data_IF_324243111500
#
_entry.id   IF_324243111500
#
_cell.length_a   1.000
_cell.length_b   1.000
_cell.length_c   1.000
_cell.angle_alpha   90.00
_cell.angle_beta   90.00
_cell.angle_gamma   90.00
#
_symmetry.space_group_name_H-M   'P 1'
#
loop_
_entity.id
_entity.type
_entity.pdbx_description
1 polymer ?
#
# COMPACT_ATOMS: atom_id res chain seq x y z
N UNK A 1 -8.68 10.46 8.75
CA UNK A 1 -8.91 9.34 9.38
C UNK A 1 -7.46 8.50 9.56
N UNK A 2 -7.29 7.53 10.37
CA UNK A 2 -5.83 7.12 10.60
C UNK A 2 -6.13 5.34 11.10
N UNK A 3 -5.39 4.59 10.29
CA UNK A 3 -5.43 2.83 9.51
C UNK A 3 -4.45 2.51 11.14
N UNK A 4 -4.83 1.59 12.35
CA UNK A 4 -3.87 1.44 13.24
C UNK A 4 -3.91 -0.38 12.95
N UNK A 5 -2.48 -0.71 12.54
CA UNK A 5 -2.03 -2.08 12.29
C UNK A 5 -1.21 -3.16 13.28
N UNK A 6 -2.02 -4.11 14.09
CA UNK A 6 -1.64 -5.06 15.47
C UNK A 6 -1.61 -6.44 14.86
N UNK A 7 -0.07 -6.64 15.01
CA UNK A 7 -0.33 -8.51 15.13
C UNK A 7 -1.01 -9.29 16.16
N UNK A 8 -1.78 -10.20 16.03
CA UNK A 8 -2.04 -10.91 17.13
C UNK A 8 -1.14 -11.71 17.55
N UNK A 9 -1.25 -11.80 18.81
CA UNK A 9 -0.09 -13.34 19.34
C UNK A 9 -0.80 -14.35 18.89
N UNK A 10 0.78 -15.62 18.54
CA UNK A 10 -0.21 -16.33 18.42
C UNK A 10 -0.63 -17.48 18.99
N UNK A 11 -1.67 -18.54 18.78
CA UNK A 11 -2.63 -18.91 19.64
C UNK A 11 -3.18 -20.19 19.00
N UNK A 12 -3.91 -20.80 19.63
CA UNK A 12 -4.76 -21.92 19.25
C UNK A 12 -5.92 -21.75 19.06
N UNK A 13 -6.31 -19.85 19.49
CA UNK A 13 -7.59 -19.38 19.11
C UNK A 13 -8.03 -18.80 17.60
N UNK A 14 -6.43 -18.34 17.17
CA UNK A 14 -6.40 -17.80 15.96
C UNK A 14 -6.83 -19.16 14.84
N UNK A 15 -7.28 -20.25 15.20
CA UNK A 15 -7.96 -21.22 14.45
C UNK A 15 -9.31 -21.00 13.98
N UNK A 16 -10.14 -20.29 14.81
CA UNK A 16 -11.20 -19.43 15.15
C UNK A 16 -11.26 -18.34 13.92
N UNK A 17 -10.37 -17.80 13.51
CA UNK A 17 -10.02 -16.85 12.97
C UNK A 17 -10.15 -16.79 11.52
N UNK A 18 -9.61 -17.87 11.00
CA UNK A 18 -8.92 -18.10 10.14
C UNK A 18 -10.33 -19.12 9.63
N UNK A 19 -10.87 -19.77 10.03
CA UNK A 19 -12.26 -20.34 9.91
C UNK A 19 -13.07 -19.59 9.28
N UNK A 20 -13.34 -18.48 10.05
CA UNK A 20 -14.31 -16.91 10.02
C UNK A 20 -13.96 -16.49 8.33
N UNK A 21 -11.99 -16.38 8.13
CA UNK A 21 -12.10 -15.88 6.83
C UNK A 21 -11.97 -17.12 5.56
N UNK A 22 -11.92 -17.89 6.03
CA UNK A 22 -11.96 -19.09 4.83
C UNK A 22 -13.76 -18.93 4.72
N UNK A 23 -14.99 -19.09 5.33
CA UNK A 23 -16.13 -19.15 5.72
C UNK A 23 -16.83 -17.54 4.95
N UNK A 24 -15.73 -16.54 4.67
CA UNK A 24 -16.05 -15.38 4.13
C UNK A 24 -15.82 -15.46 3.01
N UNK A 25 -14.68 -15.88 2.55
CA UNK A 25 -14.22 -16.72 1.09
C UNK A 25 -15.45 -17.07 0.32
N UNK A 26 -15.85 -17.90 1.14
CA UNK A 26 -17.33 -18.99 0.23
C UNK A 26 -18.34 -18.08 0.06
N UNK A 27 -18.63 -17.04 1.24
CA UNK A 27 -19.88 -16.06 0.95
C UNK A 27 -19.67 -15.53 0.08
N UNK A 28 -18.20 -15.08 -0.41
CA UNK A 28 -17.78 -14.17 -1.18
C UNK A 28 -18.01 -14.76 -2.71
N UNK A 29 -17.40 -16.19 -3.04
CA UNK A 29 -17.98 -16.62 -3.86
C UNK A 29 -19.28 -17.07 -4.50
N UNK A 30 -20.10 -17.34 -2.98
CA UNK A 30 -21.51 -17.50 -3.29
C UNK A 30 -21.84 -16.11 -4.22
N UNK A 31 -22.08 -15.00 -3.40
CA UNK A 31 -22.40 -13.85 -3.97
C UNK A 31 -21.76 -13.66 -5.67
N UNK A 32 -20.94 -13.93 -6.02
CA UNK A 32 -20.16 -13.77 -7.57
C UNK A 32 -21.13 -14.80 -8.70
N UNK A 33 -21.59 -16.24 -7.86
CA UNK A 33 -22.07 -16.97 -8.70
C UNK A 33 -23.71 -16.53 -8.44
N UNK A 34 -24.41 -16.01 -7.64
CA UNK A 34 -25.48 -15.36 -7.57
C UNK A 34 -25.59 -14.19 -8.77
N UNK A 35 -24.48 -12.92 -8.73
CA UNK A 35 -24.51 -11.47 -9.44
C UNK A 35 -24.41 -12.42 -11.13
N UNK A 36 -23.60 -13.63 -11.22
CA UNK A 36 -23.42 -13.62 -12.63
C UNK A 36 -24.74 -14.87 -12.96
N UNK A 37 -25.13 -15.45 -12.51
CA UNK A 37 -26.30 -16.40 -12.62
C UNK A 37 -27.65 -15.40 -12.93
N UNK A 38 -28.25 -14.26 -12.01
CA UNK A 38 -29.00 -12.98 -12.03
C UNK A 38 -28.90 -12.48 -13.08
N UNK A 39 -27.68 -11.54 -13.34
CA UNK A 39 -27.23 -11.19 -14.71
C UNK A 39 -27.59 -12.07 -16.38
N UNK A 40 -27.22 -12.75 -16.40
CA UNK A 40 -27.49 -13.91 -17.34
C UNK A 40 -28.70 -14.28 -17.61
N UNK A 41 -29.82 -14.01 -16.35
CA UNK A 41 -31.21 -14.80 -16.56
C UNK A 41 -31.53 -13.33 -16.72
N UNK A 42 -31.84 -12.21 -16.35
CA UNK A 42 -32.75 -11.00 -16.26
C UNK A 42 -31.41 -9.62 -16.66
N UNK A 43 -30.80 -9.89 -16.97
CA UNK A 43 -29.46 -8.62 -17.58
C UNK A 43 -29.49 -7.52 -16.95
N UNK A 44 -29.58 -7.74 -15.58
CA UNK A 44 -29.64 -6.30 -14.45
C UNK A 44 -28.86 -7.11 -13.69
N UNK A 45 -28.06 -5.70 -13.01
CA UNK A 45 -27.12 -6.32 -11.46
C UNK A 45 -28.28 -6.36 -10.66
N UNK A 46 -27.48 -7.25 -9.73
CA UNK A 46 -27.71 -7.48 -8.18
C UNK A 46 -27.54 -6.17 -7.43
N UNK A 47 -28.56 -5.72 -6.51
CA UNK A 47 -28.12 -4.34 -5.29
C UNK A 47 -27.70 -5.09 -4.49
N UNK A 48 -26.89 -3.78 -3.46
CA UNK A 48 -26.17 -4.73 -2.56
C UNK A 48 -27.26 -5.27 -1.15
N UNK A 49 -28.38 -4.51 -1.51
CA UNK A 49 -29.45 -4.14 -0.39
C UNK A 49 -30.50 -6.06 -0.57
N UNK A 50 -30.55 -6.04 -2.22
CA UNK A 50 -30.79 -7.86 -2.57
C UNK A 50 -30.24 -8.35 -1.76
N UNK A 51 -28.51 -8.38 -2.11
CA UNK A 51 -27.95 -9.52 -1.93
C UNK A 51 -27.58 -9.72 -0.64
N UNK A 52 -27.58 -8.83 0.20
CA UNK A 52 -27.73 -8.88 2.02
C UNK A 52 -29.07 -8.89 2.22
N UNK A 53 -30.27 -9.05 1.78
CA UNK A 53 -31.44 -9.43 2.23
C UNK A 53 -31.81 -11.06 1.53
N UNK A 54 -31.10 -11.54 0.67
CA UNK A 54 -30.92 -13.30 0.35
C UNK A 54 -29.65 -13.37 1.26
N UNK A 55 -28.78 -12.99 1.81
CA UNK A 55 -27.31 -14.16 2.48
C UNK A 55 -28.45 -13.81 3.49
N UNK A 56 -29.60 -13.46 4.33
CA UNK A 56 -29.94 -13.09 5.81
C UNK A 56 -30.77 -14.46 5.54
N UNK A 57 -31.73 -14.51 4.53
CA UNK A 57 -32.78 -16.04 4.30
C UNK A 57 -31.55 -17.01 4.16
N UNK A 58 -30.81 -16.94 3.37
CA UNK A 58 -29.42 -18.27 3.88
C UNK A 58 -29.35 -18.81 4.70
N UNK A 59 -29.01 -17.55 6.19
CA UNK A 59 -28.29 -18.29 6.94
C UNK A 59 -29.45 -18.99 7.64
N UNK A 60 -30.60 -18.65 7.71
CA UNK A 60 -31.48 -19.58 8.24
C UNK A 60 -31.36 -21.00 8.01
N UNK A 61 -31.15 -20.86 6.54
CA UNK A 61 -31.28 -22.93 6.05
C UNK A 61 -29.82 -23.30 7.50
N UNK A 62 -30.14 -24.72 7.07
CA UNK A 62 -29.53 -25.87 8.33
C UNK A 62 -28.22 -25.67 7.42
N UNK A 63 -28.16 -26.01 5.99
CA UNK A 63 -26.78 -25.97 4.77
C UNK A 63 -25.99 -24.80 5.00
N UNK A 64 -26.08 -23.90 5.49
CA UNK A 64 -25.63 -22.18 5.59
C UNK A 64 -25.15 -21.59 7.29
N UNK A 65 -26.10 -22.69 7.78
CA UNK A 65 -26.14 -21.88 9.38
C UNK A 65 -24.59 -21.98 9.68
N UNK A 66 -23.84 -22.46 9.61
CA UNK A 66 -22.10 -22.17 9.64
C UNK A 66 -21.61 -20.28 9.26
N UNK A 67 -22.57 -20.07 8.30
CA UNK A 67 -22.27 -18.41 8.04
C UNK A 67 -22.31 -17.57 9.16
N UNK A 68 -23.18 -18.37 10.18
CA UNK A 68 -23.34 -17.47 11.68
C UNK A 68 -21.98 -17.26 12.20
N UNK A 69 -20.96 -17.92 11.90
CA UNK A 69 -19.64 -17.35 12.29
C UNK A 69 -19.07 -16.86 12.03
N UNK A 70 -19.28 -15.70 11.10
CA UNK A 70 -18.64 -15.11 10.64
C UNK A 70 -19.22 -13.84 10.82
N UNK A 71 -20.68 -13.61 11.62
CA UNK A 71 -21.63 -12.59 12.03
C UNK A 71 -21.74 -11.79 10.72
N UNK A 72 -23.24 -10.64 11.20
CA UNK A 72 -23.74 -10.09 10.47
C UNK A 72 -23.23 -8.68 9.72
N UNK A 73 -22.51 -7.92 10.48
CA UNK A 73 -21.31 -7.37 9.76
C UNK A 73 -20.57 -7.47 8.89
N UNK A 74 -19.70 -8.64 9.64
CA UNK A 74 -19.11 -9.09 8.10
C UNK A 74 -19.62 -9.52 6.96
N UNK A 75 -20.65 -9.77 7.13
CA UNK A 75 -21.53 -10.69 5.91
C UNK A 75 -22.08 -9.72 5.00
N UNK A 76 -22.29 -8.23 5.89
CA UNK A 76 -22.93 -6.69 5.27
C UNK A 76 -21.78 -6.71 4.32
N UNK A 77 -20.59 -6.13 4.84
CA UNK A 77 -19.12 -5.80 4.27
C UNK A 77 -19.15 -6.64 2.91
N UNK A 78 -19.17 -7.82 3.08
CA UNK A 78 -18.89 -8.98 1.93
C UNK A 78 -19.61 -8.53 0.87
N UNK A 79 -20.96 -8.07 1.13
CA UNK A 79 -22.08 -7.64 0.02
C UNK A 79 -21.72 -6.31 -0.42
N UNK A 80 -20.72 -5.44 0.16
CA UNK A 80 -20.65 -3.84 -0.10
C UNK A 80 -19.43 -4.15 -0.95
N UNK A 81 -18.45 -4.84 -0.88
CA UNK A 81 -17.03 -4.86 -1.10
C UNK A 81 -17.64 -5.50 -2.35
N UNK A 82 -18.61 -6.38 -2.79
CA UNK A 82 -18.64 -6.67 -4.12
C UNK A 82 -19.57 -5.81 -4.57
N UNK A 83 -20.66 -4.69 -4.06
CA UNK A 83 -20.99 -3.77 -4.95
C UNK A 83 -20.10 -2.80 -5.51
N UNK A 84 -18.93 -2.39 -4.37
CA UNK A 84 -18.20 -1.92 -5.07
C UNK A 84 -17.08 -1.88 -6.13
N UNK A 85 -16.68 -3.14 -6.18
CA UNK A 85 -16.26 -4.31 -7.37
C UNK A 85 -16.77 -3.95 -8.45
N UNK A 86 -18.11 -4.00 -8.56
CA UNK A 86 -19.10 -4.34 -9.78
C UNK A 86 -19.23 -2.69 -10.33
N UNK A 87 -19.23 -1.66 -8.88
CA UNK A 87 -19.51 -0.56 -9.76
C UNK A 87 -18.07 0.21 -10.25
N UNK A 88 -17.22 -0.13 -9.79
CA UNK A 88 -15.79 -0.08 -10.56
C UNK A 88 -15.37 -0.57 -11.52
N UNK A 89 -15.99 -1.96 -11.86
CA UNK A 89 -16.01 -2.38 -13.00
C UNK A 89 -16.88 -1.84 -14.44
N UNK A 90 -18.21 -1.38 -14.01
CA UNK A 90 -18.72 -0.54 -14.78
C UNK A 90 -18.41 0.86 -15.20
N UNK A 91 -18.18 1.71 -14.10
CA UNK A 91 -16.87 2.95 -14.15
C UNK A 91 -16.35 2.81 -15.26
N UNK A 92 -14.94 1.95 -15.27
CA UNK A 92 -14.26 1.52 -16.13
C UNK A 92 -14.21 1.07 -17.38
N UNK A 93 -15.48 0.71 -17.34
CA UNK A 93 -15.91 0.49 -19.12
C UNK A 93 -16.82 1.36 -19.51
N UNK A 94 -17.10 2.63 -18.74
CA UNK A 94 -17.90 3.46 -19.40
C UNK A 94 -16.94 4.58 -19.89
N UNK A 95 -15.41 4.45 -18.82
CA UNK A 95 -14.64 5.08 -19.29
C UNK A 95 -13.59 4.70 -20.56
N UNK A 96 -13.95 3.30 -21.17
CA UNK A 96 -13.13 2.66 -22.40
C UNK A 96 -11.59 1.95 -21.31
N UNK A 97 -11.42 1.67 -20.06
CA UNK A 97 -10.72 1.08 -19.31
C UNK A 97 -10.81 0.09 -19.80
N UNK A 98 -9.50 -0.89 -20.19
CA UNK A 98 -9.81 -2.14 -20.39
C UNK A 98 -9.70 -2.86 -18.70
N UNK A 99 -10.90 -3.60 -18.49
CA UNK A 99 -11.10 -4.40 -17.35
C UNK A 99 -11.93 -5.49 -16.90
N UNK A 100 -12.20 -6.02 -16.31
CA UNK A 100 -13.04 -7.84 -16.02
C UNK A 100 -13.52 -7.87 -15.26
N UNK A 101 -15.00 -8.53 -14.89
CA UNK A 101 -15.90 -8.29 -13.77
C UNK A 101 -15.08 -8.79 -13.01
N UNK A 102 -15.85 -8.96 -11.53
CA UNK A 102 -15.41 -9.79 -10.46
C UNK A 102 -15.14 -11.15 -9.95
N UNK A 103 -14.42 -11.74 -9.82
CA UNK A 103 -14.38 -13.29 -10.55
C UNK A 103 -13.95 -14.24 -8.98
N UNK A 104 -14.39 -15.61 -9.03
CA UNK A 104 -14.03 -16.21 -7.76
C UNK A 104 -12.64 -16.21 -7.37
N UNK A 105 -12.74 -16.35 -5.92
CA UNK A 105 -11.30 -16.52 -5.19
C UNK A 105 -11.09 -17.49 -4.68
N UNK A 106 -9.86 -18.40 -4.72
CA UNK A 106 -9.66 -19.45 -4.10
C UNK A 106 -9.80 -19.08 -2.68
N UNK A 107 -10.39 -19.75 -1.67
CA UNK A 107 -10.77 -19.54 -0.14
C UNK A 107 -9.36 -19.65 0.23
N UNK A 108 -8.26 -20.44 0.20
CA UNK A 108 -7.06 -20.01 0.93
C UNK A 108 -6.35 -18.64 0.66
N UNK A 109 -6.90 -17.95 -0.77
CA UNK A 109 -6.24 -16.63 -0.95
C UNK A 109 -7.28 -15.48 -0.72
N UNK A 110 -8.62 -16.45 0.01
CA UNK A 110 -9.22 -14.66 0.80
C UNK A 110 -8.89 -14.49 1.98
N UNK A 111 -8.35 -13.00 2.84
CA UNK A 111 -7.49 -12.67 3.48
C UNK A 111 -8.07 -12.29 4.32
N UNK A 112 -9.21 -11.42 4.47
CA UNK A 112 -10.04 -10.44 5.66
C UNK A 112 -11.35 -10.74 5.06
N UNK A 113 -11.81 -10.07 6.80
CA UNK A 113 -13.10 -9.89 6.76
C UNK A 113 -13.60 -8.12 8.10
N UNK A 114 -14.29 -7.56 7.83
CA UNK A 114 -14.40 -5.78 8.30
C UNK A 114 -15.73 -6.46 9.34
N UNK A 115 -15.43 -6.23 10.33
CA UNK A 115 -16.40 -5.18 11.42
C UNK A 115 -16.69 -4.29 11.67
N UNK A 116 -18.01 -3.77 11.40
CA UNK A 116 -18.13 -1.92 11.29
C UNK A 116 -18.50 -1.03 12.58
N UNK A 117 -19.80 -1.47 12.91
CA UNK A 117 -20.15 -0.75 14.00
C UNK A 117 -20.20 -1.77 15.19
N UNK A 118 -20.42 -3.35 15.08
CA UNK A 118 -20.58 -4.45 15.90
C UNK A 118 -19.81 -5.62 15.57
N UNK A 119 -20.21 -6.45 16.81
CA UNK A 119 -19.67 -7.78 16.49
C UNK A 119 -17.60 -7.67 17.16
N UNK A 120 -17.20 -6.53 17.68
CA UNK A 120 -15.79 -6.48 18.27
C UNK A 120 -16.00 -5.67 19.70
N UNK A 121 -15.52 -6.01 20.58
CA UNK A 121 -14.91 -4.74 21.64
C UNK A 121 -13.33 -4.85 21.88
N UNK A 122 -13.29 -3.97 21.84
CA UNK A 122 -11.53 -3.53 22.65
C UNK A 122 -11.53 -2.86 23.67
N UNK A 123 -10.22 -3.38 24.30
CA UNK A 123 -9.78 -3.11 25.61
C UNK A 123 -8.58 -2.62 25.72
N UNK A 124 -7.95 -1.63 26.31
CA UNK A 124 -7.00 -0.84 25.87
C UNK A 124 -6.12 -1.57 27.16
N UNK A 125 -6.63 -1.62 28.38
CA UNK A 125 -5.84 -2.34 29.24
C UNK A 125 -5.25 -3.24 29.42
N UNK A 126 -5.55 -4.38 28.43
CA UNK A 126 -5.38 -5.46 27.97
C UNK A 126 -4.78 -6.03 27.14
N UNK A 127 -4.33 -4.78 26.42
CA UNK A 127 -4.12 -4.82 25.08
C UNK A 127 -5.20 -5.72 24.18
N UNK A 128 -6.35 -5.89 24.41
CA UNK A 128 -7.27 -7.24 23.60
C UNK A 128 -8.27 -6.83 22.67
N UNK A 129 -8.59 -7.58 22.03
CA UNK A 129 -9.94 -7.33 21.19
C UNK A 129 -10.61 -8.85 21.40
N UNK A 130 -12.00 -8.20 21.55
CA UNK A 130 -13.01 -9.77 21.68
C UNK A 130 -13.38 -9.91 20.37
N UNK A 131 -13.40 -10.86 19.84
CA UNK A 131 -14.42 -10.76 18.28
C UNK A 131 -15.19 -11.87 18.37
N UNK A 132 -16.60 -11.86 18.58
CA UNK A 132 -17.58 -12.59 18.78
C UNK A 132 -17.57 -13.80 20.02
N UNK A 133 -17.62 -12.92 20.90
CA UNK A 133 -17.10 -13.66 22.62
C UNK A 133 -15.86 -14.24 22.89
N UNK A 134 -14.93 -14.22 21.65
CA UNK A 134 -13.08 -14.75 21.92
C UNK A 134 -12.57 -13.79 21.75
N UNK A 135 -11.60 -14.09 22.88
CA UNK A 135 -10.87 -12.88 23.33
C UNK A 135 -9.02 -13.30 22.54
N UNK A 136 -8.60 -12.37 21.70
CA UNK A 136 -7.81 -11.88 21.62
C UNK A 136 -6.42 -10.84 21.90
N UNK A 137 -5.18 -10.95 22.07
CA UNK A 137 -4.08 -10.36 22.66
C UNK A 137 -3.25 -9.57 21.19
N UNK A 138 -3.23 -8.44 21.24
CA UNK A 138 -2.93 -7.86 20.62
C UNK A 138 -1.49 -7.34 20.84
N UNK A 139 -0.42 -7.40 19.91
CA UNK A 139 0.97 -6.83 19.99
C UNK A 139 0.66 -5.13 19.36
N UNK A 140 0.60 -4.31 20.68
CA UNK A 140 0.39 -3.05 20.35
C UNK A 140 1.60 -2.32 20.66
N UNK A 141 1.76 -1.49 19.64
CA UNK A 141 2.94 -0.83 19.88
C UNK A 141 3.16 0.79 20.14
N UNK A 142 1.57 1.20 19.88
CA UNK A 142 1.20 2.45 19.64
C UNK A 142 -0.25 2.41 20.27
N UNK A 143 -0.59 3.59 21.13
CA UNK A 143 -1.84 3.78 21.56
C UNK A 143 -2.76 3.85 20.12
N UNK A 144 -4.00 4.21 20.27
CA UNK A 144 -5.13 4.15 19.39
C UNK A 144 -5.90 5.73 19.56
N UNK A 145 -5.91 6.39 19.15
CA UNK A 145 -6.06 7.70 18.87
C UNK A 145 -7.37 7.76 18.16
N UNK A 146 -8.73 8.42 18.84
CA UNK A 146 -9.81 8.60 18.05
C UNK A 146 -11.15 7.42 18.05
N UNK A 147 -11.69 7.76 17.54
CA UNK A 147 -13.16 6.54 17.47
C UNK A 147 -12.80 5.66 16.85
N UNK A 148 -13.21 4.56 16.86
CA UNK A 148 -12.89 3.54 16.53
C UNK A 148 -13.92 3.22 15.48
N UNK A 149 -13.89 3.21 13.68
CA UNK A 149 -15.20 3.25 12.69
C UNK A 149 -15.54 1.87 12.67
N UNK A 150 -13.99 1.24 12.10
CA UNK A 150 -14.19 -0.46 11.52
C UNK A 150 -12.91 -0.94 12.21
N UNK A 151 -13.16 -2.31 12.08
CA UNK A 151 -11.95 -3.40 13.04
C UNK A 151 -11.69 -4.15 11.45
N UNK A 152 -10.96 -4.45 10.67
CA UNK A 152 -11.05 -5.58 10.08
C UNK A 152 -9.65 -6.68 10.50
N UNK A 153 -10.15 -8.09 10.25
CA UNK A 153 -9.09 -8.95 10.52
C UNK A 153 -8.45 -9.23 9.04
N UNK A 154 -7.61 -9.55 9.20
CA UNK A 154 -6.40 -9.92 7.86
C UNK A 154 -5.20 -10.85 8.26
N UNK A 155 -5.70 -12.07 7.61
CA UNK A 155 -4.72 -12.89 7.78
C UNK A 155 -3.26 -12.79 6.64
N UNK A 156 -2.06 -13.11 6.80
CA UNK A 156 -0.94 -12.99 6.18
C UNK A 156 -0.89 -14.30 4.92
N UNK A 157 0.70 -13.84 4.50
CA UNK A 157 0.61 -15.53 3.34
C UNK A 157 1.62 -16.38 4.66
N UNK A 158 1.95 -16.02 5.90
CA UNK A 158 2.74 -16.93 6.60
C UNK A 158 1.31 -17.36 7.46
N UNK A 159 0.40 -17.00 7.10
CA UNK A 159 -0.93 -17.21 8.30
C UNK A 159 -1.23 -16.20 9.46
N UNK A 160 -0.02 -15.36 9.96
CA UNK A 160 -0.44 -14.39 10.84
C UNK A 160 -1.83 -13.93 10.84
N UNK A 161 -1.92 -13.22 11.88
CA UNK A 161 -3.38 -12.39 11.50
C UNK A 161 -3.02 -10.53 12.32
N UNK A 162 -3.89 -10.04 12.00
CA UNK A 162 -3.77 -8.84 12.09
C UNK A 162 -5.12 -8.21 11.92
N UNK A 163 -4.93 -7.44 13.14
CA UNK A 163 -6.34 -6.28 13.40
C UNK A 163 -5.78 -5.12 12.72
N UNK A 164 -6.63 -4.36 11.98
CA UNK A 164 -6.85 -3.53 11.39
C UNK A 164 -7.64 -2.23 12.18
N UNK A 165 -7.74 -1.35 12.75
CA UNK A 165 -8.40 -0.36 13.81
C UNK A 165 -8.68 1.12 12.73
N UNK A 166 -9.89 1.22 12.09
CA UNK A 166 -9.81 2.09 11.33
C UNK A 166 -10.30 3.49 12.29
N UNK A 167 -9.86 4.79 12.35
CA UNK A 167 -10.31 5.13 13.58
C UNK A 167 -10.31 7.08 12.54
N UNK A 168 -11.39 7.26 12.90
CA UNK A 168 -11.70 8.96 13.03
C UNK A 168 -10.99 9.80 13.68
N UNK A 169 -9.95 11.07 13.50
CA UNK A 169 -9.31 11.23 14.63
C UNK A 169 -9.73 12.76 13.76
N UNK A 170 -9.70 13.50 14.69
CA UNK A 170 -10.71 15.15 14.59
C UNK A 170 -9.02 15.73 14.72
N UNK A 171 -7.79 15.95 14.91
CA UNK A 171 -6.89 16.45 16.02
C UNK A 171 -5.69 16.17 14.34
N UNK A 172 -5.55 17.37 13.58
CA UNK A 172 -4.47 17.44 12.89
C UNK A 172 -3.39 18.11 13.68
N UNK A 173 -1.91 17.37 14.05
CA UNK A 173 -1.14 18.23 15.07
C UNK A 173 -0.21 18.95 13.56
N UNK A 174 -0.09 19.97 13.78
CA UNK A 174 0.59 20.87 12.85
C UNK A 174 1.69 20.78 13.42
N UNK A 175 2.95 19.92 12.77
CA UNK A 175 4.37 20.14 13.21
C UNK A 175 4.83 21.61 13.60
N UNK A 176 5.48 22.40 14.24
CA UNK A 176 6.61 23.44 13.66
C UNK A 176 7.01 23.63 12.56
N UNK A 177 7.25 24.46 11.46
CA UNK A 177 7.66 24.52 10.09
C UNK A 177 8.80 25.46 10.49
N UNK A 178 9.87 25.03 9.76
CA UNK A 178 11.14 25.44 9.79
C UNK A 178 11.24 26.72 8.66
N UNK A 179 10.04 26.82 7.42
CA UNK A 179 10.41 27.61 6.79
C UNK A 179 10.96 27.72 5.21
N UNK A 180 11.93 25.99 5.47
CA UNK A 180 12.88 25.99 4.14
C UNK A 180 12.09 25.32 3.38
N UNK A 181 12.65 25.61 2.10
CA UNK A 181 11.77 24.67 0.79
C UNK A 181 13.34 24.41 0.24
N UNK A 182 13.06 22.71 -0.12
CA UNK A 182 13.65 22.21 -1.03
C UNK A 182 13.04 21.05 -2.40
N UNK A 183 14.05 20.91 -3.02
CA UNK A 183 13.73 20.52 -4.12
C UNK A 183 14.62 18.86 -4.28
N UNK A 184 13.83 17.62 -4.79
CA UNK A 184 14.20 16.48 -4.62
C UNK A 184 13.89 15.98 -6.62
N UNK A 185 15.38 15.24 -6.79
CA UNK A 185 15.07 14.58 -8.05
C UNK A 185 15.52 13.17 -7.35
N UNK A 186 14.42 12.11 -8.10
CA UNK A 186 14.49 10.65 -8.20
C UNK A 186 15.82 9.94 -8.82
N UNK A 187 16.54 9.63 -8.05
CA UNK A 187 17.64 8.34 -8.56
C UNK A 187 17.49 7.28 -8.13
N UNK A 188 18.31 6.18 -9.38
CA UNK A 188 18.36 4.60 -9.18
C UNK A 188 19.53 4.32 -8.43
N UNK A 189 20.65 5.37 -8.10
CA UNK A 189 22.01 5.21 -6.90
C UNK A 189 22.05 6.14 -6.08
N UNK A 190 21.54 6.61 -5.78
CA UNK A 190 20.52 7.98 -4.48
C UNK A 190 19.73 8.00 -5.02
N UNK A 191 18.63 7.65 -3.70
CA UNK A 191 17.12 7.59 -3.64
C UNK A 191 16.46 8.89 -4.18
N UNK A 192 16.93 9.94 -3.66
CA UNK A 192 16.77 11.38 -3.79
C UNK A 192 18.00 11.98 -3.28
N UNK A 193 18.13 13.08 -4.53
CA UNK A 193 19.69 14.09 -4.67
C UNK A 193 18.72 15.30 -4.49
N UNK A 194 19.22 16.48 -3.21
CA UNK A 194 18.19 17.26 -2.45
C UNK A 194 19.20 18.32 -3.39
N UNK A 195 18.90 19.83 -3.90
CA UNK A 195 18.93 20.98 -4.10
C UNK A 195 19.92 21.24 -2.80
N UNK A 196 19.90 21.30 -1.51
CA UNK A 196 20.50 21.75 -0.60
C UNK A 196 21.54 20.28 0.16
N UNK A 197 22.07 19.54 -0.74
CA UNK A 197 23.29 19.00 -0.85
C UNK A 197 23.02 17.43 -0.12
N UNK A 198 21.73 17.60 0.82
CA UNK A 198 21.95 16.62 1.85
C UNK A 198 21.04 15.00 0.96
N UNK A 199 22.09 14.36 0.06
CA UNK A 199 21.60 13.28 -0.52
C UNK A 199 21.14 12.26 0.06
N UNK A 200 20.23 11.22 -0.24
CA UNK A 200 19.38 9.89 0.39
C UNK A 200 20.08 8.85 -0.40
N UNK A 201 20.71 8.17 0.36
CA UNK A 201 21.33 7.05 -0.23
C UNK A 201 20.42 5.60 -0.76
N UNK A 202 20.59 4.90 -1.66
CA UNK A 202 19.70 3.86 -2.06
C UNK A 202 19.90 3.10 -1.32
N UNK A 203 18.90 2.41 -0.30
CA UNK A 203 19.12 1.30 0.37
C UNK A 203 18.94 -0.01 -0.06
N UNK A 204 18.83 -0.28 -1.61
CA UNK A 204 18.59 -1.80 -2.13
C UNK A 204 18.62 -2.82 -1.45
N UNK A 205 17.46 -2.51 -0.90
CA UNK A 205 16.84 -3.75 0.22
C UNK A 205 16.72 -5.06 -0.82
N UNK A 206 15.79 -5.29 -1.85
CA UNK A 206 16.02 -6.09 -2.57
C UNK A 206 17.49 -7.09 -3.11
N UNK A 207 18.45 -5.74 -3.56
CA UNK A 207 19.95 -6.55 -4.40
C UNK A 207 20.56 -6.95 -3.25
N UNK A 208 20.38 -6.49 -1.77
CA UNK A 208 21.28 -7.18 -0.66
C UNK A 208 20.89 -8.27 0.13
N UNK A 209 19.27 -8.87 -0.36
CA UNK A 209 19.01 -9.86 0.00
C UNK A 209 19.01 -10.93 -1.28
N UNK A 210 19.46 -10.36 -2.70
CA UNK A 210 18.96 -11.55 -3.59
C UNK A 210 19.40 -12.76 -3.52
N UNK A 211 20.81 -12.95 -3.25
CA UNK A 211 21.59 -14.53 -3.02
C UNK A 211 20.23 -15.49 -2.23
N UNK A 212 20.41 -15.03 -0.80
CA UNK A 212 19.19 -15.36 -0.10
C UNK A 212 17.56 -16.05 -0.80
N UNK A 213 17.27 -15.19 -1.26
CA UNK A 213 16.12 -15.46 -2.38
C UNK A 213 16.07 -16.38 -3.48
N UNK A 214 17.23 -16.24 -4.12
CA UNK A 214 17.43 -17.01 -5.55
C UNK A 214 17.81 -18.68 -4.35
N UNK A 215 19.02 -18.62 -3.68
CA UNK A 215 19.10 -20.45 -2.71
C UNK A 215 17.59 -20.50 -2.40
N UNK A 216 16.64 -20.00 -1.94
CA UNK A 216 15.47 -19.73 -1.09
C UNK A 216 14.09 -20.60 -2.34
N UNK A 217 14.70 -19.66 -3.51
CA UNK A 217 13.84 -20.30 -4.67
C UNK A 217 14.25 -21.42 -5.12
N UNK A 218 15.42 -21.68 -5.42
CA UNK A 218 15.98 -23.17 -5.97
C UNK A 218 15.52 -24.07 -5.09
N UNK A 219 15.44 -24.04 -3.79
CA UNK A 219 15.35 -24.96 -2.70
C UNK A 219 13.70 -25.43 -2.85
N UNK A 220 13.31 -23.97 -2.93
CA UNK A 220 11.71 -24.41 -3.30
C UNK A 220 11.54 -25.45 -4.70
N UNK A 221 11.49 -24.69 -5.65
CA UNK A 221 11.86 -25.56 -6.88
C UNK A 221 12.17 -27.12 -7.17
N UNK A 222 12.86 -27.66 -5.69
CA UNK A 222 13.28 -29.08 -5.83
C UNK A 222 12.21 -30.04 -5.10
N UNK A 223 11.76 -29.21 -4.39
CA UNK A 223 10.53 -29.94 -3.53
C UNK A 223 9.16 -30.11 -4.37
N UNK A 224 8.92 -31.84 -3.99
CA UNK A 224 7.55 -32.42 -4.53
C UNK A 224 6.39 -31.50 -4.51
N UNK A 225 5.66 -30.68 -5.63
CA UNK A 225 4.61 -30.37 -4.54
C UNK A 225 3.34 -30.55 -4.06
N UNK A 226 2.78 -29.75 -3.17
CA UNK A 226 1.64 -30.49 -2.11
C UNK A 226 2.46 -31.19 -0.92
N UNK A 227 4.07 -31.06 -0.87
CA UNK A 227 4.04 -31.92 0.49
C UNK A 227 4.64 -30.91 1.49
N UNK A 228 4.67 -31.13 2.59
CA UNK A 228 4.82 -30.28 3.47
C UNK A 228 6.71 -30.03 3.68
N UNK A 229 7.60 -30.48 3.14
CA UNK A 229 8.98 -29.62 2.68
C UNK A 229 8.72 -28.49 1.89
N UNK A 230 7.98 -29.00 0.77
CA UNK A 230 7.73 -27.42 0.06
C UNK A 230 7.08 -26.34 1.05
N UNK A 231 5.99 -26.88 1.76
CA UNK A 231 4.67 -25.89 2.35
C UNK A 231 5.92 -24.83 3.48
N UNK A 232 6.66 -25.68 3.93
CA UNK A 232 7.98 -24.81 5.12
C UNK A 232 8.98 -23.87 4.31
N UNK A 233 9.44 -24.36 3.05
CA UNK A 233 10.55 -23.67 1.88
C UNK A 233 9.84 -22.77 1.77
N UNK A 234 8.40 -23.13 1.11
CA UNK A 234 7.34 -21.61 0.62
C UNK A 234 7.48 -20.51 2.37
N UNK A 235 6.92 -21.00 3.04
CA UNK A 235 7.17 -19.85 4.35
C UNK A 235 9.04 -19.35 4.36
N UNK A 236 9.38 -20.12 4.15
CA UNK A 236 11.03 -19.13 4.54
C UNK A 236 11.13 -18.21 3.35
N UNK A 237 10.46 -18.52 1.92
CA UNK A 237 10.69 -17.91 1.21
C UNK A 237 9.79 -16.69 1.86
N UNK A 238 8.81 -16.28 1.89
CA UNK A 238 7.68 -15.83 2.41
C UNK A 238 8.30 -15.00 3.41
N UNK A 239 8.80 -15.18 4.65
CA UNK A 239 9.74 -14.59 5.33
C UNK A 239 10.94 -13.61 4.84
N UNK A 240 11.54 -14.01 4.07
CA UNK A 240 12.31 -13.28 3.39
C UNK A 240 11.72 -12.08 2.65
N UNK A 241 10.41 -12.37 1.88
CA UNK A 241 10.26 -11.28 1.21
C UNK A 241 9.49 -10.55 2.33
N UNK A 242 8.59 -10.90 3.28
CA UNK A 242 8.40 -10.08 4.33
C UNK A 242 9.40 -9.01 5.36
N UNK A 243 10.29 -9.77 5.38
CA UNK A 243 11.51 -8.70 5.87
C UNK A 243 11.85 -7.53 5.14
N UNK A 244 12.00 -7.66 3.85
CA UNK A 244 12.00 -7.02 2.56
C UNK A 244 11.14 -5.64 2.97
N UNK A 245 10.15 -6.45 2.44
CA UNK A 245 9.04 -5.37 2.13
C UNK A 245 8.72 -4.14 4.16
N UNK A 246 8.79 -4.94 5.33
CA UNK A 246 9.24 -4.93 6.41
C UNK A 246 10.19 -3.34 6.47
N UNK A 247 11.77 -3.70 6.03
CA UNK A 247 12.51 -3.00 5.91
C UNK A 247 12.38 -1.93 5.06
N UNK A 248 11.58 -1.53 4.10
CA UNK A 248 11.54 -0.86 3.20
C UNK A 248 10.54 0.10 3.20
N UNK A 249 9.10 -0.21 4.19
CA UNK A 249 8.16 0.24 4.37
C UNK A 249 8.65 1.36 5.71
N UNK A 250 9.42 0.68 6.64
CA UNK A 250 10.58 1.42 7.84
C UNK A 250 11.08 2.78 7.17
N UNK A 251 11.81 2.02 6.36
CA UNK A 251 12.23 3.55 5.66
C UNK A 251 12.02 4.11 5.21
N UNK A 252 10.65 4.16 4.45
CA UNK A 252 9.96 5.36 3.69
C UNK A 252 9.19 5.94 5.12
N UNK A 253 8.40 5.52 6.13
CA UNK A 253 8.07 6.01 6.72
C UNK A 253 8.82 7.11 8.07
N UNK A 254 10.31 6.63 8.21
CA UNK A 254 11.17 7.39 8.55
C UNK A 254 11.64 8.61 7.67
N UNK A 255 12.10 8.23 6.66
CA UNK A 255 12.31 9.16 5.57
C UNK A 255 10.88 10.51 5.36
N UNK A 256 9.73 10.06 5.22
CA UNK A 256 8.98 10.82 4.87
C UNK A 256 8.78 11.75 6.18
N UNK A 257 8.74 11.34 7.65
CA UNK A 257 8.80 12.03 8.75
C UNK A 257 9.85 12.92 8.76
N UNK A 258 11.01 12.59 8.71
CA UNK A 258 12.35 13.26 8.17
C UNK A 258 12.31 14.98 7.96
N UNK A 259 11.34 14.34 6.21
CA UNK A 259 11.71 15.69 5.29
C UNK A 259 10.39 16.27 5.46
N UNK A 260 9.02 16.23 5.75
CA UNK A 260 8.27 16.60 6.43
C UNK A 260 8.48 17.76 7.60
N UNK A 261 10.05 17.33 8.55
CA UNK A 261 9.75 17.61 9.70
C UNK A 261 10.93 18.89 9.53
N UNK A 262 11.45 18.41 8.54
CA UNK A 262 12.69 19.47 8.25
C UNK A 262 12.24 20.87 7.14
N UNK A 263 10.85 20.34 6.15
CA UNK A 263 11.05 21.24 5.35
C UNK A 263 9.64 21.77 5.22
N UNK A 264 9.33 22.71 4.96
CA UNK A 264 7.93 23.58 5.01
C UNK A 264 7.14 23.30 3.24
N UNK A 265 8.22 22.94 2.43
CA UNK A 265 7.84 22.82 0.83
C UNK A 265 9.11 22.10 0.50
N UNK A 266 7.88 21.00 -0.35
CA UNK A 266 8.97 20.19 -1.00
C UNK A 266 8.57 19.96 -2.53
N UNK A 267 9.78 20.07 -3.44
CA UNK A 267 9.48 20.58 -5.11
C UNK A 267 9.83 18.74 -5.17
N UNK A 268 9.26 17.96 -6.62
CA UNK A 268 9.77 16.65 -7.20
C UNK A 268 9.05 16.80 -8.20
N UNK A 269 9.18 16.26 -9.47
CA UNK A 269 8.79 15.94 -10.81
C UNK A 269 7.53 14.73 -10.83
N UNK A 270 6.44 14.62 -11.41
CA UNK A 270 5.34 14.11 -11.65
C UNK A 270 5.73 13.13 -12.36
N UNK A 271 6.71 11.69 -11.99
CA UNK A 271 7.41 10.25 -12.62
C UNK A 271 6.48 9.49 -12.99
N UNK A 272 6.13 9.34 -14.45
CA UNK A 272 6.05 8.00 -15.17
C UNK A 272 6.58 6.62 -14.59
N UNK A 273 5.95 6.64 -13.43
CA UNK A 273 6.73 5.10 -12.90
C UNK A 273 6.15 4.06 -13.26
N UNK A 274 5.15 3.89 -13.88
CA UNK A 274 5.02 2.72 -14.65
C UNK A 274 5.46 2.33 -16.34
N UNK A 275 6.19 3.73 -16.83
CA UNK A 275 7.14 3.94 -17.50
C UNK A 275 7.90 3.36 -17.61
N UNK A 276 9.07 3.62 -16.11
CA UNK A 276 10.09 3.66 -15.99
C UNK A 276 9.96 2.28 -15.34
N UNK A 277 9.11 1.27 -14.73
CA UNK A 277 8.75 0.01 -14.30
C UNK A 277 9.02 -1.03 -15.69
N UNK A 278 8.70 -0.06 -16.73
CA UNK A 278 9.03 -1.09 -17.94
C UNK A 278 10.19 -1.16 -18.22
N UNK A 279 11.24 -0.03 -18.58
CA UNK A 279 12.45 -0.18 -18.66
C UNK A 279 13.20 -0.38 -17.70
N UNK A 280 13.21 -0.28 -16.37
CA UNK A 280 14.07 -0.67 -14.83
C UNK A 280 13.17 -1.30 -13.72
N UNK A 281 12.46 -1.93 -14.60
CA UNK A 281 11.42 -3.08 -13.34
C UNK A 281 11.79 -3.53 -12.23
N UNK A 282 12.76 -4.75 -12.07
CA UNK A 282 13.37 -4.67 -10.62
C UNK A 282 14.08 -3.40 -9.76
N UNK A 283 14.69 -2.85 -10.38
CA UNK A 283 15.54 -1.51 -9.22
C UNK A 283 14.34 -0.25 -9.00
N UNK A 284 13.50 -0.22 -9.98
CA UNK A 284 12.11 0.89 -9.46
C UNK A 284 10.90 0.01 -8.42
N UNK A 285 11.32 -1.27 -8.83
CA UNK A 285 10.11 -2.29 -7.84
C UNK A 285 10.78 -2.26 -6.17
N UNK A 286 12.00 -2.46 -6.64
CA UNK A 286 12.78 -2.43 -5.22
C UNK A 286 12.44 -1.21 -4.42
N UNK A 287 12.76 -0.13 -5.03
CA UNK A 287 12.81 1.31 -3.86
C UNK A 287 12.06 1.49 -3.69
N UNK A 288 10.39 1.75 -4.70
CA UNK A 288 8.84 1.41 -3.80
C UNK A 288 8.91 2.93 -4.28
N UNK A 289 9.19 3.56 -5.29
CA UNK A 289 9.00 4.82 -5.56
C UNK A 289 7.31 5.75 -4.95
N UNK A 290 6.44 4.75 -5.75
CA UNK A 290 4.93 5.09 -5.58
C UNK A 290 4.42 5.08 -4.28
N UNK A 291 5.18 3.50 -3.37
CA UNK A 291 4.48 3.30 -1.85
C UNK A 291 5.65 4.86 -0.98
N UNK A 292 6.70 4.74 -1.53
CA UNK A 292 7.27 6.02 -0.52
C UNK A 292 6.40 7.84 -0.96
N UNK A 293 6.31 7.82 -2.25
CA UNK A 293 4.87 8.87 -2.34
C UNK A 293 4.08 8.82 -1.83
N UNK A 294 3.40 8.28 -1.59
CA UNK A 294 2.04 7.89 -1.04
C UNK A 294 2.10 8.30 0.75
N UNK A 295 3.48 7.87 1.26
CA UNK A 295 3.49 8.30 2.66
C UNK A 295 3.67 9.22 2.82
N UNK A 296 4.94 9.99 2.27
CA UNK A 296 5.23 11.36 1.70
C UNK A 296 4.06 12.21 1.76
N UNK A 297 3.10 11.95 1.02
CA UNK A 297 1.76 13.00 0.92
C UNK A 297 0.92 12.74 1.93
N UNK A 298 0.97 11.62 2.97
CA UNK A 298 0.08 11.42 4.03
C UNK A 298 0.57 12.12 5.05
N UNK A 299 2.16 12.06 5.24
CA UNK A 299 2.82 12.74 5.79
C UNK A 299 2.93 14.32 6.23
N UNK A 300 3.30 14.61 4.75
CA UNK A 300 3.05 16.21 4.64
C UNK A 300 1.61 16.72 4.91
N UNK A 301 0.49 15.97 4.65
CA UNK A 301 -0.70 16.19 4.66
C UNK A 301 -1.14 16.60 6.12
N UNK A 302 -0.42 15.49 6.96
CA UNK A 302 -0.17 15.72 8.76
C UNK A 302 0.71 16.90 8.88
N UNK A 303 1.43 16.88 8.63
CA UNK A 303 2.35 17.89 9.03
C UNK A 303 2.32 19.82 8.54
N UNK A 304 1.34 19.75 7.70
CA UNK A 304 0.91 20.83 7.37
C UNK A 304 2.49 21.09 6.14
N UNK A 305 2.96 20.04 5.67
CA UNK A 305 3.85 20.55 4.55
C UNK A 305 3.37 20.50 2.71
N UNK A 306 3.60 21.95 2.23
CA UNK A 306 3.28 21.34 0.36
C UNK A 306 4.53 20.82 -0.34
N UNK A 307 3.69 19.98 -0.88
CA UNK A 307 4.46 19.05 -1.80
C UNK A 307 3.44 19.44 -3.23
N UNK A 308 5.28 19.76 -4.01
CA UNK A 308 4.71 20.44 -5.31
C UNK A 308 5.45 19.89 -6.22
N UNK A 309 4.62 19.15 -7.38
CA UNK A 309 5.04 18.40 -8.31
C UNK A 309 4.96 19.13 -9.79
N UNK A 310 5.79 19.24 -10.41
CA UNK A 310 6.07 19.61 -11.29
C UNK A 310 6.16 19.35 -12.47
N UNK A 311 5.83 19.68 -13.75
CA UNK A 311 5.69 18.87 -14.44
C UNK A 311 6.92 17.85 -15.56
N UNK A 312 6.24 16.51 -15.75
CA UNK A 312 7.01 15.83 -15.95
C UNK A 312 8.10 15.94 -17.32
N UNK A 313 7.66 16.45 -18.25
CA UNK A 313 8.28 17.19 -19.16
C UNK A 313 9.32 18.28 -19.35
N UNK A 314 8.83 18.87 -17.79
CA UNK A 314 10.39 19.97 -17.75
C UNK A 314 11.66 19.46 -17.62
N UNK A 315 12.61 20.10 -18.85
CA UNK A 315 13.94 19.16 -18.59
C UNK A 315 14.75 19.50 -17.44
N UNK A 316 14.51 19.53 -16.63
CA UNK A 316 15.26 19.93 -14.93
C UNK A 316 16.82 19.02 -15.42
N UNK A 317 17.34 18.32 -15.67
CA UNK A 317 18.64 18.09 -15.72
C UNK A 317 19.46 18.53 -17.27
N UNK A 318 18.72 19.51 -18.16
CA UNK A 318 19.07 20.10 -19.23
C UNK A 318 19.56 21.35 -19.25
N UNK A 319 19.17 22.05 -17.74
CA UNK A 319 18.97 23.55 -17.80
C UNK A 319 19.89 23.66 -16.52
N UNK A 320 20.77 25.00 -17.19
CA UNK A 320 21.79 25.19 -16.16
C UNK A 320 20.66 26.16 -15.04
N UNK A 321 21.34 25.33 -13.87
CA UNK A 321 20.81 25.96 -12.82
C UNK A 321 20.94 27.36 -12.22
N UNK A 322 22.16 27.99 -12.54
CA UNK A 322 22.67 29.61 -12.93
C UNK A 322 22.00 30.74 -14.10
N UNK A 323 22.37 29.94 -15.09
CA UNK A 323 21.89 31.39 -16.41
C UNK A 323 20.60 30.57 -17.03
N UNK A 324 19.76 29.72 -16.82
CA UNK A 324 18.63 28.81 -17.37
C UNK A 324 19.20 28.67 -18.95
N UNK A 325 20.34 28.46 -19.51
CA UNK A 325 20.61 28.20 -20.69
C UNK A 325 20.20 26.20 -20.52
N UNK A 326 19.60 25.84 -21.56
CA UNK A 326 19.72 24.82 -21.97
C UNK A 326 20.73 23.98 -22.81
N UNK A 327 21.04 22.87 -22.25
CA UNK A 327 21.94 22.03 -22.90
C UNK A 327 22.01 20.28 -23.78
N UNK A 328 21.35 20.52 -24.94
CA UNK A 328 20.79 19.97 -25.20
C UNK A 328 21.20 17.98 -25.30
N UNK A 329 23.11 18.20 -25.06
CA UNK A 329 24.11 17.04 -24.45
C UNK A 329 23.94 16.54 -23.28
N UNK A 330 22.92 16.87 -22.91
CA UNK A 330 22.39 16.37 -21.36
C UNK A 330 21.51 15.36 -21.26
N UNK A 331 21.01 14.64 -23.06
CA UNK A 331 19.84 13.87 -23.03
C UNK A 331 20.73 12.41 -22.97
N UNK A 332 22.02 12.82 -23.03
CA UNK A 332 22.61 11.52 -22.49
C UNK A 332 22.71 11.27 -21.35
N UNK A 333 22.17 9.79 -20.60
CA UNK A 333 22.41 9.84 -19.47
C UNK A 333 23.31 9.25 -18.83
N UNK A 334 24.61 9.23 -19.67
CA UNK A 334 26.16 8.97 -19.19
C UNK A 334 26.63 9.98 -18.40
N UNK A 335 26.64 11.15 -19.20
CA UNK A 335 26.87 12.20 -18.80
C UNK A 335 26.45 12.88 -16.83
N UNK A 336 27.55 12.84 -16.03
CA UNK A 336 27.39 12.81 -14.71
C UNK A 336 27.76 14.79 -14.54
N UNK A 337 28.69 15.15 -14.98
CA UNK A 337 29.45 16.60 -14.60
C UNK A 337 29.06 17.24 -16.31
N UNK A 338 28.95 18.44 -16.14
CA UNK A 338 29.29 18.90 -17.34
C UNK A 338 29.27 20.53 -17.01
N UNK A 339 30.33 21.39 -17.79
CA UNK A 339 30.33 23.20 -17.87
C UNK A 339 29.37 24.11 -18.60
N UNK A 340 28.56 24.75 -18.18
CA UNK A 340 27.69 25.50 -18.98
C UNK A 340 28.61 26.53 -19.72
N UNK A 341 28.36 27.41 -20.45
CA UNK A 341 28.52 28.55 -21.70
C UNK A 341 28.82 29.69 -20.41
N UNK A 342 28.63 29.78 -19.23
CA UNK A 342 28.25 30.84 -18.08
C UNK A 342 29.41 30.57 -17.46
N UNK A 343 30.26 29.61 -17.43
CA UNK A 343 31.22 28.99 -16.78
C UNK A 343 30.97 28.29 -15.69
N UNK A 344 29.98 27.90 -15.25
CA UNK A 344 29.61 27.01 -14.01
C UNK A 344 29.25 25.76 -14.23
N UNK A 345 30.18 24.96 -12.99
CA UNK A 345 30.41 23.22 -13.71
C UNK A 345 28.87 22.70 -12.49
N UNK A 346 28.56 21.88 -13.49
CA UNK A 346 27.09 20.97 -12.69
C UNK A 346 27.44 19.50 -12.70
N UNK A 347 26.89 19.56 -11.36
CA UNK A 347 26.61 17.78 -11.24
C UNK A 347 25.19 17.56 -11.44
N UNK A 348 24.70 16.58 -12.46
CA UNK A 348 23.39 16.41 -13.11
C UNK A 348 22.76 16.81 -12.27
N UNK A 349 22.45 15.35 -11.50
CA UNK A 349 21.35 15.36 -10.65
C UNK A 349 21.28 16.25 -9.74
N UNK A 350 22.35 16.71 -8.74
CA UNK A 350 21.90 18.01 -8.31
C UNK A 350 21.72 19.10 -9.03
N UNK A 351 22.05 19.58 -10.19
CA UNK A 351 21.83 20.48 -11.21
C UNK A 351 19.73 20.33 -11.25
N UNK A 352 19.53 19.37 -11.12
CA UNK A 352 18.06 19.09 -11.64
C UNK A 352 17.35 19.45 -10.25
N UNK A 353 17.95 18.50 -9.42
CA UNK A 353 17.42 19.08 -7.84
C UNK A 353 16.93 20.65 -7.55
N UNK A 354 17.81 21.22 -8.19
CA UNK A 354 18.00 22.73 -8.02
C UNK A 354 16.90 23.41 -9.04
N UNK A 355 16.83 23.26 -10.52
CA UNK A 355 15.60 22.79 -11.08
C UNK A 355 14.45 22.81 -10.71
N UNK A 356 14.35 21.94 -10.10
CA UNK A 356 13.25 21.38 -9.54
C UNK A 356 12.37 22.24 -8.22
N UNK A 357 13.36 22.52 -7.71
CA UNK A 357 12.77 23.40 -6.35
C UNK A 357 12.86 24.91 -7.20
N UNK A 358 13.35 25.55 -8.12
CA UNK A 358 13.28 26.57 -8.52
C UNK A 358 11.96 26.70 -9.62
N UNK A 359 11.80 25.61 -10.49
CA UNK A 359 10.17 25.35 -11.09
C UNK A 359 9.10 25.51 -10.39
N UNK A 360 9.28 24.61 -9.17
CA UNK A 360 8.57 24.20 -7.87
C UNK A 360 7.74 25.52 -7.41
N UNK A 361 8.86 26.31 -6.83
CA UNK A 361 8.44 27.60 -6.04
C UNK A 361 7.88 28.60 -7.07
N UNK A 362 7.53 28.58 -8.21
CA UNK A 362 6.74 29.19 -8.98
C UNK A 362 5.08 28.43 -8.87
N UNK A 363 5.09 28.07 -8.41
CA UNK A 363 3.69 27.38 -8.25
C UNK A 363 3.32 27.44 -6.66
N UNK A 364 3.72 28.36 -5.84
CA UNK A 364 3.42 28.77 -4.69
C UNK A 364 2.30 29.94 -4.96
#
# INVERSE_FOLDING_TARGET
MKTYKFKLYSSKRNKKLHRQINIAGSIYNHCIALHRRYYRIFKKSLTTFSLSKHLAKLKKLSKYTHWKLVGSQAIQDISERIGRAYALFFHNLKHNIKTSPPCFKKIRKYKSFTLKQAGYKYTSQDNSIIIQKQKYRLFKSREIEGKICTVTVKRDNLGDIYIYFVCKNDENKVLARTGKSVGFDFGLKTFLTSSDGQDIESPLFFRRNSSAIVKANRRLARKKHGSASRKRMKAELCRLHKKIANKRNDFHWKLANKLCGEYAVICMEDLNLKGMQKLYGRKISDLGFAEFLQKLEYVAYKAGTTIIKIDRFFPSSQLCSCCGQQNHQMKDLRIRKWQCSCGAVHQRDRNAAINILNEGLKYL
#
